data_IF_121644180856
#
_entry.id   IF_121644180856
#
_cell.length_a   1.000
_cell.length_b   1.000
_cell.length_c   1.000
_cell.angle_alpha   90.00
_cell.angle_beta   90.00
_cell.angle_gamma   90.00
#
_symmetry.space_group_name_H-M   'P 1'
#
loop_
_entity.id
_entity.type
_entity.pdbx_description
1 polymer ?
#
# COMPACT_ATOMS: atom_id res chain seq x y z
N UNK A 1 -19.43 13.25 38.83
CA UNK A 1 -19.01 11.83 38.27
C UNK A 1 -17.95 11.75 37.64
N UNK A 2 -17.10 12.67 36.65
CA UNK A 2 -15.88 12.81 36.22
C UNK A 2 -14.72 12.65 37.11
N UNK A 3 -14.92 12.22 38.37
CA UNK A 3 -13.53 11.97 39.66
C UNK A 3 -13.29 10.85 39.78
N UNK A 4 -14.47 9.74 39.31
CA UNK A 4 -13.47 8.04 39.76
C UNK A 4 -12.86 8.16 38.40
N UNK A 5 -12.92 7.85 37.70
CA UNK A 5 -12.62 7.45 35.81
C UNK A 5 -11.48 8.23 36.29
N UNK A 6 -10.88 9.18 36.23
CA UNK A 6 -9.71 9.95 36.41
C UNK A 6 -8.68 9.26 37.34
N UNK A 7 -9.18 8.64 38.53
CA UNK A 7 -8.27 7.90 39.71
C UNK A 7 -8.03 6.90 39.35
N UNK A 8 -8.34 6.07 38.51
CA UNK A 8 -7.86 4.41 37.83
C UNK A 8 -6.33 4.57 37.81
N UNK A 9 -6.16 5.78 36.71
CA UNK A 9 -4.47 5.33 36.48
C UNK A 9 -3.34 5.91 37.10
N UNK A 10 -3.99 6.18 38.41
CA UNK A 10 -3.18 6.84 39.33
C UNK A 10 -3.22 5.77 40.33
N UNK A 11 -4.27 4.91 40.74
CA UNK A 11 -4.26 3.55 41.50
C UNK A 11 -3.97 2.37 40.87
N UNK A 12 -3.93 2.60 39.66
CA UNK A 12 -3.54 1.38 39.27
C UNK A 12 -2.72 1.76 37.71
N UNK A 13 -1.74 2.28 37.82
CA UNK A 13 -1.06 2.51 36.58
C UNK A 13 -0.53 1.18 35.83
N UNK A 14 -0.07 0.28 36.36
CA UNK A 14 0.81 -0.75 35.49
C UNK A 14 -0.77 -1.36 34.63
N UNK A 15 -1.98 -1.91 35.74
CA UNK A 15 -3.02 -2.99 34.83
C UNK A 15 -3.55 -1.21 34.34
N UNK A 16 -4.02 -0.55 34.25
CA UNK A 16 -4.00 0.77 33.08
C UNK A 16 -3.24 0.21 32.11
N UNK A 17 -2.44 0.40 31.64
CA UNK A 17 -1.20 0.69 30.55
C UNK A 17 -1.56 -0.70 29.97
N UNK A 18 -1.33 -1.92 30.59
CA UNK A 18 -1.58 -3.37 30.05
C UNK A 18 -3.29 -2.98 29.16
N UNK A 19 -4.27 -2.74 29.95
CA UNK A 19 -5.06 -3.09 29.41
C UNK A 19 -5.34 -2.11 28.20
N UNK A 20 -5.02 -0.73 28.21
CA UNK A 20 -4.97 0.24 27.31
C UNK A 20 -4.33 -0.13 26.36
N UNK A 21 -2.91 -0.89 26.63
CA UNK A 21 -2.20 -1.31 25.00
C UNK A 21 -2.85 -2.64 24.39
N UNK A 22 -3.57 -3.61 25.18
CA UNK A 22 -4.21 -4.33 24.60
C UNK A 22 -5.12 -4.20 23.73
N UNK A 23 -5.76 -3.33 24.30
CA UNK A 23 -7.29 -2.93 23.71
C UNK A 23 -7.17 -2.06 22.22
N UNK A 24 -6.10 -0.96 22.25
CA UNK A 24 -5.14 -0.13 21.27
C UNK A 24 -4.91 -1.16 19.99
N UNK A 25 -3.99 -1.92 20.69
CA UNK A 25 -3.19 -2.69 19.76
C UNK A 25 -4.73 -3.56 18.72
N UNK A 26 -5.89 -4.26 19.31
CA UNK A 26 -6.79 -4.99 18.73
C UNK A 26 -7.70 -3.88 17.90
N UNK A 27 -8.21 -2.79 18.14
CA UNK A 27 -9.03 -1.86 17.42
C UNK A 27 -7.79 -0.96 16.50
N UNK A 28 -6.72 -1.04 16.63
CA UNK A 28 -5.80 -0.25 15.47
C UNK A 28 -6.07 -1.76 14.51
N UNK A 29 -5.70 -2.91 14.75
CA UNK A 29 -5.98 -4.28 13.92
C UNK A 29 -7.27 -4.36 12.88
N UNK A 30 -8.26 -4.32 14.23
CA UNK A 30 -9.91 -3.84 13.47
C UNK A 30 -9.69 -3.34 12.46
N UNK A 31 -9.44 -1.75 13.12
CA UNK A 31 -9.39 -0.77 11.64
C UNK A 31 -8.67 -1.09 10.53
N UNK A 32 -7.60 -1.10 10.67
CA UNK A 32 -7.04 -1.76 9.30
C UNK A 32 -7.81 -2.89 8.55
N UNK A 33 -8.29 -4.06 9.45
CA UNK A 33 -8.98 -5.02 8.93
C UNK A 33 -10.54 -4.82 8.19
N UNK A 34 -11.05 -3.70 8.56
CA UNK A 34 -12.00 -3.62 8.00
C UNK A 34 -12.36 -2.13 7.34
N UNK A 35 -11.32 -1.04 7.38
CA UNK A 35 -11.34 0.02 7.05
C UNK A 35 -10.44 0.49 5.78
N UNK A 36 -9.08 -0.23 5.87
CA UNK A 36 -8.10 -0.55 5.18
C UNK A 36 -7.86 -1.64 4.39
N UNK A 37 -8.23 -2.44 4.73
CA UNK A 37 -8.31 -3.97 3.86
C UNK A 37 -9.82 -4.60 3.83
N UNK A 38 -10.45 -3.69 4.24
CA UNK A 38 -12.33 -4.09 3.39
C UNK A 38 -12.52 -4.91 4.03
N UNK A 39 -11.89 -5.74 4.42
CA UNK A 39 -12.31 -7.23 4.44
C UNK A 39 -13.67 -7.16 5.28
N UNK A 40 -14.37 -8.39 4.82
CA UNK A 40 -15.81 -8.59 4.70
C UNK A 40 -16.04 -9.84 6.22
N UNK A 41 -15.04 -10.44 6.21
CA UNK A 41 -15.14 -11.29 7.74
C UNK A 41 -13.56 -10.96 8.25
N UNK A 42 -13.60 -10.46 9.81
CA UNK A 42 -12.69 -10.21 10.81
C UNK A 42 -11.66 -11.33 10.97
N UNK A 43 -10.26 -11.77 10.54
CA UNK A 43 -9.16 -12.38 11.20
C UNK A 43 -9.38 -12.47 12.38
N UNK A 44 -9.81 -13.26 13.24
CA UNK A 44 -9.96 -12.91 14.63
C UNK A 44 -8.54 -14.12 14.83
N UNK A 45 -7.92 -14.64 14.46
CA UNK A 45 -6.58 -15.08 14.70
C UNK A 45 -5.69 -13.81 14.50
N UNK A 46 -5.60 -13.39 13.42
CA UNK A 46 -5.13 -12.00 13.38
C UNK A 46 -4.83 -10.98 14.69
N UNK A 47 -5.92 -11.14 14.56
CA UNK A 47 -6.65 -9.87 15.98
C UNK A 47 -5.87 -10.42 17.10
N UNK A 48 -6.19 -11.54 17.66
CA UNK A 48 -5.41 -12.44 18.90
C UNK A 48 -4.00 -11.60 18.86
N UNK A 49 -3.28 -12.02 17.87
CA UNK A 49 -2.18 -12.06 18.03
C UNK A 49 -1.57 -10.54 18.00
N UNK A 50 -2.08 -9.12 17.62
CA UNK A 50 -2.45 -8.50 17.64
C UNK A 50 -2.80 -7.94 19.18
N UNK A 51 -3.70 -8.47 19.98
CA UNK A 51 -4.31 -8.56 21.07
C UNK A 51 -3.18 -8.84 22.34
N UNK A 52 -2.71 -10.05 21.81
CA UNK A 52 -1.54 -10.44 22.56
C UNK A 52 -0.43 -9.87 22.87
N UNK A 53 0.01 -9.44 21.61
CA UNK A 53 1.28 -8.56 21.95
C UNK A 53 0.92 -7.34 22.66
N UNK A 54 -0.38 -6.58 22.13
CA UNK A 54 -0.48 -5.51 22.88
C UNK A 54 -0.46 -5.61 24.22
N UNK A 55 -0.89 -6.81 25.28
CA UNK A 55 -1.32 -7.10 26.36
C UNK A 55 0.06 -7.40 27.45
N UNK A 56 0.55 -7.93 26.23
CA UNK A 56 2.01 -9.10 27.25
C UNK A 56 3.04 -7.90 26.62
N UNK A 57 3.86 -7.48 25.99
CA UNK A 57 4.83 -7.15 25.39
C UNK A 57 4.25 -5.55 25.98
N UNK A 58 3.74 -4.69 25.04
CA UNK A 58 3.49 -3.11 25.09
C UNK A 58 2.74 -2.57 26.53
N UNK A 59 2.47 -3.91 27.31
CA UNK A 59 1.58 -3.71 28.64
C UNK A 59 2.29 -3.96 29.21
N UNK A 60 3.18 -4.93 29.38
CA UNK A 60 4.01 -5.53 30.39
C UNK A 60 5.44 -5.13 30.26
N UNK A 61 6.18 -5.98 29.18
CA UNK A 61 7.62 -5.78 29.18
C UNK A 61 8.04 -4.14 28.53
N UNK A 62 7.21 -3.76 27.30
CA UNK A 62 7.82 -2.28 27.46
C UNK A 62 7.18 -1.04 28.58
N UNK A 63 6.39 -1.39 29.48
CA UNK A 63 5.94 -0.57 30.63
C UNK A 63 7.43 -0.69 31.36
N UNK A 64 7.80 -1.41 31.94
CA UNK A 64 8.49 -2.29 32.97
C UNK A 64 9.96 -1.44 32.58
N UNK A 65 10.08 -1.96 31.00
CA UNK A 65 11.28 -0.58 29.86
C UNK A 65 11.24 0.45 29.90
N UNK A 66 10.23 1.28 29.88
CA UNK A 66 10.12 2.72 30.29
C UNK A 66 10.07 3.21 31.09
N UNK A 67 9.38 2.99 32.07
CA UNK A 67 8.68 3.40 33.31
C UNK A 67 10.02 3.21 34.43
N UNK A 68 10.08 2.06 34.98
CA UNK A 68 11.68 1.51 36.19
C UNK A 68 12.79 2.02 35.36
N UNK A 69 12.82 1.19 34.60
CA UNK A 69 14.10 1.06 33.72
C UNK A 69 14.73 2.28 33.32
N UNK A 70 14.21 3.14 31.83
CA UNK A 70 14.89 4.25 31.21
C UNK A 70 14.62 5.22 32.96
N UNK A 71 13.45 5.55 33.44
CA UNK A 71 13.61 6.43 34.38
C UNK A 71 14.78 6.45 35.55
N UNK A 72 15.27 5.29 35.35
CA UNK A 72 16.60 5.04 36.31
C UNK A 72 18.10 5.47 35.49
N UNK A 73 17.71 4.71 34.47
CA UNK A 73 19.26 5.03 33.47
C UNK A 73 19.60 6.65 33.13
N UNK A 74 17.97 7.48 33.64
CA UNK A 74 18.08 8.77 32.67
C UNK A 74 17.17 9.47 33.66
N UNK A 75 17.43 10.10 34.84
CA UNK A 75 17.32 10.48 35.72
C UNK A 75 16.68 11.96 35.41
N UNK A 76 17.79 12.56 34.54
CA UNK A 76 17.62 13.63 33.94
C UNK A 76 16.76 14.40 33.19
N UNK A 77 16.49 13.15 32.26
CA UNK A 77 15.15 12.96 31.27
C UNK A 77 14.11 13.92 32.07
N UNK A 78 13.57 13.37 32.76
CA UNK A 78 12.38 13.80 34.03
C UNK A 78 12.55 15.08 34.14
N UNK A 79 13.37 15.77 34.52
CA UNK A 79 13.86 17.25 34.87
C UNK A 79 13.85 18.03 33.78
N UNK A 80 14.70 17.58 32.56
CA UNK A 80 14.18 18.33 31.13
C UNK A 80 12.96 18.43 30.46
N UNK A 81 11.87 17.33 30.74
CA UNK A 81 10.81 17.18 29.63
C UNK A 81 10.05 18.34 30.69
N UNK A 82 10.18 19.12 32.07
CA UNK A 82 9.55 20.09 33.00
C UNK A 82 10.04 21.05 31.98
N UNK A 83 11.48 21.42 31.50
CA UNK A 83 12.15 22.80 30.96
C UNK A 83 11.05 23.55 29.74
N UNK A 84 10.70 25.08 29.62
CA UNK A 84 10.65 25.37 28.69
C UNK A 84 11.79 25.28 27.47
N UNK A 85 10.92 25.36 26.21
CA UNK A 85 11.36 25.50 25.02
C UNK A 85 12.68 26.04 25.13
N UNK A 86 13.27 27.57 25.11
CA UNK A 86 14.64 27.88 25.37
C UNK A 86 15.52 27.21 26.31
N UNK A 87 14.66 27.38 27.71
CA UNK A 87 15.67 26.45 28.63
C UNK A 87 16.33 25.18 27.83
N UNK A 88 15.83 24.25 27.56
CA UNK A 88 15.79 23.02 26.81
C UNK A 88 16.96 22.97 26.20
N UNK A 89 17.10 24.22 24.82
CA UNK A 89 18.07 24.02 23.92
C UNK A 89 19.56 24.75 24.71
N UNK A 90 19.47 25.43 26.15
CA UNK A 90 20.71 25.66 26.50
C UNK A 90 21.00 24.31 27.51
N UNK A 91 20.28 23.65 27.85
CA UNK A 91 20.48 22.40 28.85
C UNK A 91 21.30 20.84 27.98
N UNK A 92 22.58 21.22 27.71
CA UNK A 92 23.39 20.22 26.66
C UNK A 92 23.34 18.84 27.27
N UNK A 93 23.26 18.67 29.14
CA UNK A 93 22.80 17.08 29.70
C UNK A 93 21.63 16.93 29.67
N UNK A 94 20.84 17.72 29.25
CA UNK A 94 19.44 17.08 29.60
C UNK A 94 19.22 16.84 27.76
N UNK A 95 19.50 17.34 26.53
CA UNK A 95 19.48 17.05 25.04
C UNK A 95 20.17 15.70 25.07
N UNK A 96 21.99 15.45 25.83
CA UNK A 96 22.18 14.03 25.55
C UNK A 96 21.99 13.05 25.93
N UNK A 97 20.59 13.07 27.48
CA UNK A 97 20.24 12.28 28.08
C UNK A 97 18.75 11.71 27.11
N UNK A 98 18.38 12.64 26.84
CA UNK A 98 17.12 12.84 25.65
C UNK A 98 17.18 11.71 24.45
N UNK A 99 18.63 12.18 23.63
CA UNK A 99 19.11 11.35 22.49
C UNK A 99 19.63 10.61 23.20
N UNK A 100 20.82 10.11 23.83
CA UNK A 100 20.62 8.45 24.20
C UNK A 100 19.83 7.52 24.56
N UNK A 101 18.54 8.46 25.20
CA UNK A 101 17.21 7.57 25.31
C UNK A 101 16.51 7.30 24.30
N UNK A 102 16.57 8.08 23.05
CA UNK A 102 15.95 7.55 22.08
C UNK A 102 17.18 6.57 20.53
N UNK A 103 17.97 6.52 21.09
CA UNK A 103 19.11 6.37 20.26
C UNK A 103 19.15 4.75 20.77
N UNK A 104 19.38 4.35 21.90
CA UNK A 104 18.86 2.95 22.41
C UNK A 104 17.59 2.47 22.68
N UNK A 105 16.52 3.51 22.56
CA UNK A 105 15.07 2.93 21.98
C UNK A 105 15.23 2.68 20.64
N UNK A 106 15.35 3.05 19.49
CA UNK A 106 15.48 2.77 18.35
C UNK A 106 16.42 1.95 17.71
N UNK A 107 17.77 1.74 18.30
CA UNK A 107 18.88 1.14 17.66
C UNK A 107 18.75 -0.16 18.03
N UNK A 108 19.16 -0.22 20.07
CA UNK A 108 19.01 -1.64 20.69
C UNK A 108 17.23 -2.26 20.46
N UNK A 109 16.24 -1.06 21.54
CA UNK A 109 15.31 -1.83 22.18
C UNK A 109 14.31 -2.32 20.55
N UNK A 110 14.07 -1.14 19.90
CA UNK A 110 13.25 -1.94 18.72
C UNK A 110 14.27 -2.91 17.73
N UNK A 111 15.53 -3.35 17.55
CA UNK A 111 15.10 -4.31 16.45
C UNK A 111 15.78 -6.08 17.55
N UNK A 112 16.20 -5.59 18.78
CA UNK A 112 16.66 -6.55 19.32
C UNK A 112 15.79 -7.56 20.11
N UNK A 113 14.56 -6.35 20.52
CA UNK A 113 13.45 -6.83 21.64
C UNK A 113 12.32 -6.73 20.70
N UNK A 114 11.64 -5.61 20.28
CA UNK A 114 9.96 -5.53 19.79
C UNK A 114 9.90 -6.07 18.38
N UNK A 115 10.73 -5.96 17.37
CA UNK A 115 10.59 -6.85 16.71
C UNK A 115 10.09 -8.35 16.43
N UNK A 116 11.67 -9.21 17.09
CA UNK A 116 11.73 -10.52 17.32
C UNK A 116 10.34 -10.99 18.31
N UNK A 117 9.89 -9.89 19.47
CA UNK A 117 8.87 -10.47 20.08
C UNK A 117 7.66 -10.22 19.48
N UNK A 118 7.44 -9.15 18.38
CA UNK A 118 6.43 -9.33 17.98
C UNK A 118 6.24 -10.32 16.87
N UNK A 119 7.11 -10.61 16.06
CA UNK A 119 7.40 -11.96 14.99
C UNK A 119 7.01 -13.37 15.99
N UNK A 120 7.30 -13.02 17.04
CA UNK A 120 7.36 -14.69 18.11
C UNK A 120 6.15 -15.00 18.75
N UNK A 121 5.31 -13.43 19.12
CA UNK A 121 3.55 -13.64 19.22
C UNK A 121 3.03 -14.00 18.50
N UNK A 122 3.22 -13.38 16.90
CA UNK A 122 2.40 -13.53 15.44
C UNK A 122 2.69 -15.41 15.44
N UNK A 123 3.73 -15.97 15.28
CA UNK A 123 4.00 -17.10 15.08
C UNK A 123 3.07 -18.10 16.27
N UNK A 124 3.22 -17.54 17.42
CA UNK A 124 2.40 -18.27 18.59
C UNK A 124 1.05 -18.42 18.13
N UNK A 125 0.41 -17.57 17.70
CA UNK A 125 -1.13 -17.40 17.94
C UNK A 125 -1.45 -17.42 16.17
N UNK A 126 -0.86 -17.87 15.57
CA UNK A 126 -1.36 -17.80 14.53
C UNK A 126 -1.02 -19.30 13.79
N UNK A 127 -0.12 -19.74 14.19
CA UNK A 127 0.44 -20.71 13.58
C UNK A 127 0.16 -22.39 14.93
N UNK A 128 -0.41 -23.38 14.11
CA UNK A 128 -0.44 -24.58 14.51
C UNK A 128 0.43 -25.40 15.22
N UNK A 129 1.59 -25.35 14.65
CA UNK A 129 2.96 -25.58 14.82
C UNK A 129 4.03 -24.74 14.88
N UNK A 130 4.60 -23.89 15.97
CA UNK A 130 5.04 -22.57 15.72
C UNK A 130 6.44 -23.15 15.71
N UNK A 131 7.51 -22.55 14.79
CA UNK A 131 8.86 -22.54 13.95
C UNK A 131 9.56 -21.37 14.33
N UNK A 132 10.12 -21.42 15.43
CA UNK A 132 10.47 -20.03 16.48
C UNK A 132 12.19 -20.25 15.30
N UNK A 133 12.94 -21.24 14.49
CA UNK A 133 13.92 -21.26 13.36
C UNK A 133 13.63 -20.08 12.80
N UNK A 134 12.28 -20.57 12.04
CA UNK A 134 11.82 -20.13 10.67
C UNK A 134 11.38 -18.26 10.97
N UNK A 135 11.26 -18.03 12.01
CA UNK A 135 10.42 -16.45 12.79
C UNK A 135 11.98 -15.66 12.66
N UNK A 136 12.95 -15.82 13.19
CA UNK A 136 14.30 -15.56 13.63
C UNK A 136 14.84 -15.62 11.86
N UNK A 137 14.77 -16.44 10.76
CA UNK A 137 15.33 -15.87 9.38
C UNK A 137 14.24 -15.13 8.62
N UNK A 138 12.85 -14.91 9.30
CA UNK A 138 11.85 -14.07 8.58
C UNK A 138 12.13 -12.54 8.95
N UNK A 139 12.35 -12.78 10.50
CA UNK A 139 12.62 -11.07 11.15
C UNK A 139 14.17 -10.66 10.33
N UNK A 140 15.08 -11.72 10.42
CA UNK A 140 16.41 -11.17 9.86
C UNK A 140 16.31 -10.48 8.04
N UNK A 141 15.27 -11.27 7.57
CA UNK A 141 14.97 -10.71 5.77
C UNK A 141 14.18 -9.80 5.90
N UNK A 142 13.47 -9.60 6.71
CA UNK A 142 12.52 -8.11 6.66
C UNK A 142 12.95 -6.85 7.96
N UNK A 143 14.15 -7.03 8.87
CA UNK A 143 14.21 -6.37 9.58
C UNK A 143 14.75 -4.92 8.96
N UNK A 144 15.69 -4.66 7.70
CA UNK A 144 15.73 -3.54 7.00
C UNK A 144 14.58 -2.61 7.13
N UNK A 145 13.47 -3.46 6.66
CA UNK A 145 12.36 -2.72 5.61
C UNK A 145 11.55 -2.18 7.03
N UNK A 146 11.39 -3.23 8.00
CA UNK A 146 10.67 -3.25 9.28
C UNK A 146 11.80 -1.84 9.93
N UNK A 147 12.53 -1.37 9.99
CA UNK A 147 13.25 -0.52 10.67
C UNK A 147 13.27 0.65 9.79
N UNK A 148 13.49 0.35 8.80
CA UNK A 148 12.93 1.56 7.80
C UNK A 148 11.67 2.27 8.06
N UNK A 149 10.91 1.68 8.01
CA UNK A 149 8.86 2.17 8.14
C UNK A 149 8.98 2.71 9.50
N UNK A 150 9.24 1.94 10.71
CA UNK A 150 9.33 2.47 12.02
C UNK A 150 10.03 3.77 12.22
N UNK A 151 11.56 3.91 11.32
CA UNK A 151 12.18 5.07 11.81
C UNK A 151 11.27 6.54 10.73
N UNK A 152 10.81 6.45 9.72
CA UNK A 152 10.27 7.74 8.65
C UNK A 152 9.42 7.58 9.82
N UNK A 153 7.89 6.81 10.62
CA UNK A 153 7.66 7.39 11.50
C UNK A 153 8.05 8.17 13.29
N UNK A 154 8.68 7.33 13.45
CA UNK A 154 9.04 7.83 14.77
C UNK A 154 10.31 8.52 14.92
N UNK A 155 11.23 8.84 14.10
CA UNK A 155 12.03 10.12 13.97
C UNK A 155 11.57 11.32 13.99
N UNK A 156 11.07 11.37 13.02
CA UNK A 156 10.51 12.67 12.31
C UNK A 156 8.86 13.28 13.79
N UNK A 157 8.67 12.46 14.54
CA UNK A 157 7.88 12.37 15.19
C UNK A 157 7.89 12.75 16.83
N UNK A 158 9.12 11.93 17.01
CA UNK A 158 10.20 12.50 18.02
C UNK A 158 10.35 13.78 18.03
N UNK A 159 11.26 14.36 16.56
CA UNK A 159 11.78 15.24 17.04
C UNK A 159 10.33 16.18 16.71
N UNK A 160 9.77 16.60 16.01
CA UNK A 160 8.17 17.67 16.42
C UNK A 160 7.69 17.29 17.65
N UNK A 161 7.60 16.54 18.66
CA UNK A 161 7.14 15.78 20.04
C UNK A 161 8.06 16.86 20.26
N UNK A 162 9.57 16.67 20.83
CA UNK A 162 10.41 17.62 21.53
C UNK A 162 10.23 18.93 21.43
N UNK A 163 10.55 19.16 19.97
CA UNK A 163 10.43 20.48 19.40
C UNK A 163 9.15 21.30 19.49
N UNK A 164 7.78 20.85 19.01
CA UNK A 164 6.97 21.97 19.40
C UNK A 164 5.78 22.11 19.91
N UNK A 165 6.04 20.33 20.77
CA UNK A 165 4.23 19.81 21.41
C UNK A 165 4.32 20.81 22.79
N UNK A 166 3.36 21.24 23.49
CA UNK A 166 3.35 21.76 24.46
C UNK A 166 3.15 20.53 25.52
N UNK A 167 3.53 20.31 26.72
CA UNK A 167 3.75 19.34 27.88
C UNK A 167 2.15 18.87 27.75
N UNK A 168 1.42 18.91 28.12
CA UNK A 168 -0.21 18.62 28.08
C UNK A 168 -0.07 17.76 26.74
N UNK A 169 -0.10 17.92 25.93
CA UNK A 169 -0.19 17.39 24.60
C UNK A 169 0.32 16.12 23.90
N UNK A 170 1.88 16.47 24.33
CA UNK A 170 2.86 15.11 24.64
C UNK A 170 2.81 13.92 24.32
N UNK A 171 1.47 13.37 25.69
CA UNK A 171 1.03 12.37 25.54
C UNK A 171 0.34 12.05 24.74
N UNK A 172 -0.73 12.74 24.64
CA UNK A 172 -1.77 11.86 23.57
C UNK A 172 -1.43 12.34 21.93
N UNK A 173 0.26 13.20 21.85
CA UNK A 173 0.60 13.00 20.62
C UNK A 173 0.99 12.14 19.99
N UNK A 174 2.04 11.22 21.37
CA UNK A 174 2.79 10.08 21.79
C UNK A 174 1.78 8.91 20.91
N UNK A 175 0.61 8.72 21.70
CA UNK A 175 -0.40 7.81 21.94
C UNK A 175 -1.05 7.83 20.36
N UNK A 176 -1.46 9.14 19.92
CA UNK A 176 -1.70 8.92 18.35
C UNK A 176 -0.76 8.71 17.19
N UNK A 177 0.28 8.69 17.38
CA UNK A 177 1.60 7.96 16.45
C UNK A 177 1.85 6.40 16.77
N UNK A 178 1.64 6.58 18.06
CA UNK A 178 1.62 4.84 17.84
C UNK A 178 0.34 3.86 17.75
N UNK A 179 -0.68 4.44 17.58
CA UNK A 179 -1.77 3.76 17.02
C UNK A 179 -1.81 3.73 15.66
N UNK A 180 -1.22 4.85 14.80
CA UNK A 180 -0.81 5.53 13.43
C UNK A 180 0.17 3.81 13.61
N UNK A 181 1.38 4.13 13.91
CA UNK A 181 2.49 2.78 13.87
C UNK A 181 1.41 1.37 14.03
N UNK A 182 1.01 1.37 14.88
CA UNK A 182 0.78 -0.38 15.38
C UNK A 182 -0.42 -0.61 14.04
N UNK A 183 -1.02 0.50 13.18
CA UNK A 183 -1.82 0.23 11.91
C UNK A 183 -0.83 -0.04 10.61
N UNK A 184 0.31 0.21 10.34
CA UNK A 184 0.68 0.27 9.78
C UNK A 184 1.53 -1.32 9.75
N UNK A 185 1.94 -1.60 11.07
CA UNK A 185 2.86 -3.05 11.85
C UNK A 185 1.69 -3.90 10.89
N UNK A 186 0.57 -3.61 11.19
CA UNK A 186 -0.57 -4.33 11.14
C UNK A 186 -0.96 -4.61 9.34
N UNK A 187 -0.57 -3.70 8.72
CA UNK A 187 -0.76 -3.75 7.33
C UNK A 187 0.24 -4.46 6.67
N UNK A 188 1.45 -3.90 6.89
CA UNK A 188 2.79 -4.97 6.90
C UNK A 188 2.87 -5.94 7.02
N UNK A 189 2.24 -6.51 8.34
CA UNK A 189 2.48 -7.92 8.72
C UNK A 189 1.66 -8.77 9.44
N UNK A 190 0.72 -8.15 9.18
CA UNK A 190 -0.68 -8.77 9.75
C UNK A 190 -1.76 -9.83 8.83
N UNK A 191 -1.36 -9.79 7.65
CA UNK A 191 -2.35 -10.70 6.90
C UNK A 191 -1.11 -11.63 5.83
N UNK A 192 -1.50 -13.00 5.40
CA UNK A 192 -0.78 -13.62 4.48
C UNK A 192 -0.50 -13.37 3.11
N UNK A 193 0.62 -12.86 3.49
CA UNK A 193 1.06 -11.91 1.68
C UNK A 193 2.38 -11.37 2.38
N UNK A 194 3.33 -11.85 1.70
CA UNK A 194 4.51 -11.26 1.59
C UNK A 194 4.82 -9.49 0.80
N UNK A 195 3.74 -8.39 1.67
CA UNK A 195 4.28 -7.12 1.04
C UNK A 195 5.47 -6.74 0.89
N UNK A 196 6.32 -7.99 1.26
CA UNK A 196 7.84 -7.22 1.05
C UNK A 196 8.45 -6.45 -0.58
N UNK A 197 7.97 -6.58 -1.38
CA UNK A 197 8.25 -6.22 -2.91
C UNK A 197 8.03 -5.08 -3.03
N UNK A 198 6.88 -4.80 -2.85
CA UNK A 198 6.08 -3.52 -3.22
C UNK A 198 6.29 -2.17 -2.34
N UNK A 199 6.52 -2.30 -1.18
CA UNK A 199 7.35 -1.67 -0.27
C UNK A 199 8.86 -0.88 -0.39
N UNK A 200 9.77 -1.62 -1.08
CA UNK A 200 11.14 -1.68 -1.02
C UNK A 200 11.67 -0.12 -2.30
N UNK A 201 10.27 -0.06 -2.89
CA UNK A 201 10.97 1.13 -3.56
C UNK A 201 10.77 2.44 -2.90
N UNK A 202 11.74 2.99 -2.44
CA UNK A 202 11.88 4.99 -2.67
C UNK A 202 10.73 5.60 -1.17
N UNK A 203 10.98 5.63 -0.21
CA UNK A 203 10.62 6.76 0.09
C UNK A 203 8.71 6.82 0.51
N UNK A 204 8.41 7.17 2.01
CA UNK A 204 6.89 7.28 2.23
C UNK A 204 6.67 8.51 1.46
N UNK A 205 6.71 8.14 -0.24
CA UNK A 205 6.09 9.19 -0.76
C UNK A 205 5.64 7.98 -2.11
N UNK A 206 3.94 8.78 -2.48
CA UNK A 206 3.78 8.05 -2.91
C UNK A 206 2.45 7.19 -2.36
N UNK A 207 3.13 5.89 -2.09
CA UNK A 207 2.08 4.84 -2.09
C UNK A 207 1.28 4.95 -0.89
N UNK A 208 1.42 5.22 0.40
CA UNK A 208 0.47 5.31 1.60
C UNK A 208 -0.62 6.22 1.33
N UNK A 209 0.05 7.45 0.37
CA UNK A 209 -1.33 8.20 -0.40
C UNK A 209 -1.92 7.41 -1.48
N UNK A 210 -1.66 6.77 -1.69
CA UNK A 210 -1.94 6.42 -3.04
C UNK A 210 -3.27 4.99 -2.61
N UNK A 211 -2.35 4.43 -1.19
CA UNK A 211 -3.58 3.47 -0.58
C UNK A 211 -4.98 4.25 -0.22
N UNK A 212 -4.58 5.56 0.23
CA UNK A 212 -5.47 6.94 0.84
C UNK A 212 -6.24 7.15 -0.19
N UNK A 213 -5.36 6.84 -1.58
CA UNK A 213 -6.27 7.63 -2.80
C UNK A 213 -6.78 6.91 -3.76
N UNK A 214 -6.85 5.34 -3.34
CA UNK A 214 -7.48 4.09 -3.99
C UNK A 214 -8.94 4.42 -3.55
N UNK A 215 -9.49 6.04 -4.22
CA UNK A 215 -10.93 5.96 -4.70
C UNK A 215 -11.00 5.60 -5.99
N UNK A 216 -12.09 5.68 -6.64
CA UNK A 216 -12.39 5.87 -8.36
C UNK A 216 -11.67 6.48 -9.60
N UNK A 217 -10.37 7.68 -8.92
CA UNK A 217 -9.25 7.75 -9.92
C UNK A 217 -8.31 6.26 -10.61
N UNK A 218 -8.02 4.84 -9.39
CA UNK A 218 -7.45 4.30 -10.38
C UNK A 218 -8.41 3.59 -11.47
N UNK A 219 -10.21 3.83 -11.71
CA UNK A 219 -11.24 3.41 -12.45
C UNK A 219 -11.51 4.42 -13.55
N UNK A 220 -11.06 5.60 -13.21
CA UNK A 220 -11.35 7.11 -13.99
C UNK A 220 -10.03 7.20 -14.98
N UNK A 221 -9.20 5.95 -15.12
CA UNK A 221 -7.52 6.33 -15.67
C UNK A 221 -8.05 6.37 -16.88
N UNK A 222 -9.22 6.33 -17.69
CA UNK A 222 -8.80 7.38 -18.96
C UNK A 222 -8.22 8.70 -19.11
N UNK A 223 -6.96 8.55 -19.58
CA UNK A 223 -6.31 9.56 -18.83
C UNK A 223 -5.87 10.95 -19.91
N UNK A 224 -7.24 10.98 -20.79
CA UNK A 224 -7.52 12.28 -21.36
C UNK A 224 -8.83 12.77 -21.17
N UNK A 225 -8.67 13.48 -19.75
CA UNK A 225 -9.38 14.68 -20.08
C UNK A 225 -8.57 15.32 -21.72
N UNK A 226 -8.82 14.98 -22.49
CA UNK A 226 -8.37 15.98 -24.19
C UNK A 226 -8.87 17.14 -23.70
N UNK A 227 -7.66 17.72 -23.36
CA UNK A 227 -7.70 19.38 -23.60
C UNK A 227 -8.07 19.70 -25.05
N UNK A 228 -9.25 20.39 -24.72
CA UNK A 228 -10.00 20.89 -25.62
C UNK A 228 -9.13 21.06 -27.19
N UNK A 229 -8.56 22.05 -26.81
CA UNK A 229 -7.59 22.38 -27.71
C UNK A 229 -6.02 21.74 -28.12
N UNK A 230 -6.34 20.56 -27.93
CA UNK A 230 -5.24 19.55 -28.22
C UNK A 230 -5.42 18.68 -29.21
N UNK A 231 -5.17 17.83 -30.49
CA UNK A 231 -5.25 16.70 -30.92
C UNK A 231 -4.75 15.29 -30.58
N UNK A 232 -5.40 14.59 -30.16
CA UNK A 232 -5.03 13.30 -29.78
C UNK A 232 -5.21 11.65 -30.24
N UNK A 233 -3.35 11.42 -30.35
CA UNK A 233 -3.24 10.18 -31.27
C UNK A 233 -2.79 8.80 -30.14
N UNK A 234 -3.62 7.86 -30.80
CA UNK A 234 -2.68 6.83 -29.78
C UNK A 234 -1.98 6.46 -30.94
N UNK A 235 -0.39 5.85 -30.22
CA UNK A 235 0.55 5.78 -31.19
C UNK A 235 0.77 3.93 -30.55
N UNK A 236 1.06 3.43 -31.27
CA UNK A 236 1.35 1.48 -31.19
C UNK A 236 2.81 1.40 -32.49
N UNK A 237 3.25 1.14 -31.18
CA UNK A 237 4.95 0.52 -31.60
C UNK A 237 5.29 -0.58 -31.39
N UNK A 238 5.57 -1.61 -32.44
CA UNK A 238 5.71 -2.61 -31.85
C UNK A 238 7.49 -3.47 -32.57
N UNK A 239 8.42 -4.08 -31.98
CA UNK A 239 9.45 -4.48 -32.90
C UNK A 239 10.65 -5.31 -31.78
N UNK A 240 11.88 -5.86 -32.16
CA UNK A 240 12.83 -6.34 -31.99
C UNK A 240 13.18 -5.41 -30.59
N UNK A 241 13.27 -6.19 -29.53
CA UNK A 241 13.65 -5.56 -28.29
C UNK A 241 14.96 -5.30 -28.23
N UNK A 242 15.40 -4.03 -28.20
CA UNK A 242 16.75 -4.01 -27.44
C UNK A 242 16.99 -2.46 -26.50
N UNK A 243 18.07 -2.33 -26.01
CA UNK A 243 18.34 -1.24 -25.32
C UNK A 243 17.93 0.19 -26.42
N UNK A 244 17.20 1.05 -25.65
CA UNK A 244 17.24 2.71 -25.85
C UNK A 244 15.49 2.65 -27.16
N UNK A 245 14.86 1.56 -27.40
CA UNK A 245 13.85 1.78 -28.07
C UNK A 245 12.61 3.08 -27.20
N UNK A 246 12.75 2.77 -25.96
CA UNK A 246 11.41 3.76 -25.61
C UNK A 246 12.13 5.36 -25.55
N UNK A 247 13.59 5.35 -25.31
CA UNK A 247 14.21 7.03 -25.98
C UNK A 247 13.77 7.32 -27.28
N UNK A 248 14.34 6.55 -28.00
CA UNK A 248 14.46 6.97 -29.21
C UNK A 248 12.80 7.27 -29.72
N UNK A 249 11.85 6.67 -29.44
CA UNK A 249 10.43 7.20 -29.50
C UNK A 249 10.03 7.82 -28.93
N UNK A 250 10.19 8.21 -27.42
CA UNK A 250 9.78 9.71 -26.61
C UNK A 250 10.36 10.40 -27.14
N UNK A 251 11.63 10.21 -27.63
CA UNK A 251 12.21 12.17 -28.09
C UNK A 251 12.16 12.31 -29.39
N UNK A 252 11.57 11.45 -30.24
CA UNK A 252 11.17 11.70 -31.82
C UNK A 252 9.86 11.88 -31.44
N UNK A 253 9.07 11.83 -30.64
CA UNK A 253 7.90 12.41 -30.36
C UNK A 253 7.46 14.06 -29.70
N UNK A 254 8.70 13.82 -28.74
CA UNK A 254 9.07 15.29 -28.20
C UNK A 254 9.55 16.69 -29.19
N UNK A 255 10.69 15.45 -29.90
CA UNK A 255 10.99 17.34 -31.08
C UNK A 255 10.08 17.33 -32.07
N UNK A 256 9.00 16.30 -32.42
CA UNK A 256 8.16 17.04 -32.91
C UNK A 256 7.14 17.52 -32.83
N UNK A 257 6.87 17.79 -31.48
CA UNK A 257 5.69 18.71 -30.50
C UNK A 257 4.89 18.24 -30.00
N UNK A 258 4.99 16.66 -30.12
CA UNK A 258 4.06 16.08 -29.39
C UNK A 258 4.33 15.54 -27.73
N UNK A 259 3.44 15.71 -27.28
CA UNK A 259 3.68 15.49 -25.52
C UNK A 259 2.63 14.25 -24.90
N UNK A 260 3.55 12.65 -24.56
CA UNK A 260 3.02 11.71 -24.03
C UNK A 260 2.51 11.83 -22.97
N UNK A 261 1.33 11.81 -22.96
CA UNK A 261 0.56 11.83 -21.85
C UNK A 261 -0.21 10.38 -20.83
N UNK A 262 0.19 9.50 -21.69
CA UNK A 262 -0.36 8.14 -20.81
C UNK A 262 0.84 7.10 -22.08
N UNK A 263 0.74 6.24 -21.54
CA UNK A 263 1.43 4.94 -22.02
C UNK A 263 1.62 3.49 -21.46
N UNK A 264 1.22 2.29 -21.89
CA UNK A 264 1.40 1.06 -21.34
C UNK A 264 2.35 0.46 -22.12
N UNK A 265 3.84 -0.63 -21.79
CA UNK A 265 4.38 -1.09 -22.54
C UNK A 265 4.80 -2.67 -22.15
N UNK A 266 4.66 -4.01 -23.00
CA UNK A 266 4.83 -5.13 -22.42
C UNK A 266 6.28 -5.55 -23.13
N UNK A 267 7.09 -6.56 -22.67
CA UNK A 267 7.97 -7.30 -23.74
C UNK A 267 7.36 -8.63 -23.62
N UNK A 268 6.84 -9.23 -24.55
CA UNK A 268 6.54 -10.94 -25.54
C UNK A 268 7.31 -11.30 -25.88
N UNK A 269 8.69 -12.33 -24.86
CA UNK A 269 9.63 -12.36 -25.34
C UNK A 269 10.62 -11.61 -25.89
N UNK A 270 10.85 -11.71 -26.84
CA UNK A 270 12.09 -11.32 -27.86
C UNK A 270 11.12 -9.72 -28.75
N UNK A 271 10.16 -9.66 -28.12
CA UNK A 271 8.87 -8.71 -29.07
C UNK A 271 8.85 -7.39 -27.52
N UNK A 272 9.89 -6.21 -28.13
CA UNK A 272 8.90 -4.87 -27.96
C UNK A 272 7.62 -4.91 -27.79
N UNK A 273 6.48 -4.34 -27.61
CA UNK A 273 5.25 -3.67 -27.70
C UNK A 273 5.02 -2.46 -26.78
N UNK A 274 4.71 -1.16 -27.44
CA UNK A 274 4.39 0.33 -26.70
C UNK A 274 3.27 0.76 -26.83
N UNK A 275 1.90 0.72 -26.37
CA UNK A 275 0.74 2.00 -26.76
C UNK A 275 1.31 3.24 -25.56
N UNK A 276 0.93 4.21 -26.68
CA UNK A 276 1.13 5.74 -26.30
C UNK A 276 -0.09 6.94 -26.46
N UNK A 277 -0.50 6.95 -25.72
CA UNK A 277 -1.54 8.60 -25.87
C UNK A 277 -0.45 9.75 -26.28
N UNK A 278 -0.39 10.51 -27.28
CA UNK A 278 0.27 11.70 -27.26
C UNK A 278 -0.85 12.77 -27.92
N UNK A 279 -0.68 14.05 -26.97
CA UNK A 279 -1.13 15.25 -27.43
C UNK A 279 -0.11 15.96 -28.65
N UNK A 280 -0.68 16.70 -29.59
CA UNK A 280 -0.14 17.64 -30.10
C UNK A 280 -1.02 18.21 -30.37
N UNK A 281 -0.55 20.07 -30.74
CA UNK A 281 -1.16 20.79 -31.74
C UNK A 281 -1.54 20.60 -32.63
N UNK A 282 -2.70 21.04 -32.69
CA UNK A 282 -4.05 20.79 -34.12
C UNK A 282 -3.37 20.94 -35.15
N UNK A 283 -2.21 22.37 -35.40
CA UNK A 283 -1.64 22.78 -36.60
C UNK A 283 -1.08 21.83 -36.59
N UNK A 284 0.31 21.07 -36.00
CA UNK A 284 1.27 20.29 -36.12
C UNK A 284 0.91 18.59 -36.50
N UNK A 285 0.05 18.45 -36.49
CA UNK A 285 -0.35 16.95 -36.36
C UNK A 285 -0.39 16.35 -37.67
N UNK A 286 -0.42 16.97 -38.79
CA UNK A 286 -0.54 16.40 -39.87
C UNK A 286 1.20 16.19 -40.33
N UNK A 287 2.17 17.15 -40.01
CA UNK A 287 3.64 17.00 -39.77
C UNK A 287 4.23 15.77 -39.02
N UNK A 288 3.51 15.96 -37.65
CA UNK A 288 3.52 14.91 -36.35
C UNK A 288 3.50 13.60 -36.95
N UNK A 289 2.46 13.07 -37.97
CA UNK A 289 2.09 11.57 -38.37
C UNK A 289 2.69 11.31 -39.96
N UNK A 290 3.28 12.33 -40.36
CA UNK A 290 4.02 12.10 -41.58
C UNK A 290 5.68 11.94 -40.84
N UNK A 291 5.89 12.64 -39.53
CA UNK A 291 7.50 12.27 -38.91
C UNK A 291 7.57 11.19 -38.67
N UNK A 292 6.16 10.17 -37.98
CA UNK A 292 6.20 9.02 -37.51
C UNK A 292 6.85 7.96 -38.20
N UNK A 293 6.80 8.15 -39.78
CA UNK A 293 7.22 7.68 -40.89
C UNK A 293 8.33 7.46 -41.30
N UNK A 294 9.23 8.06 -40.58
CA UNK A 294 11.05 8.39 -40.49
C UNK A 294 11.44 7.14 -40.71
N UNK A 295 12.75 6.90 -41.71
CA UNK A 295 13.47 5.72 -41.54
C UNK A 295 13.93 5.26 -40.40
N UNK A 296 14.28 6.14 -39.28
CA UNK A 296 15.41 5.89 -38.00
C UNK A 296 14.18 5.27 -37.17
N UNK A 297 12.84 5.57 -37.53
CA UNK A 297 12.07 4.79 -36.09
C UNK A 297 11.57 3.56 -37.52
N UNK A 298 11.28 3.89 -38.58
CA UNK A 298 10.36 2.73 -39.15
C UNK A 298 11.42 1.28 -39.31
N UNK A 299 12.91 1.35 -39.26
CA UNK A 299 14.00 0.47 -39.67
C UNK A 299 14.33 -0.66 -38.16
N UNK A 300 13.73 -0.02 -36.98
CA UNK A 300 13.53 -0.95 -35.77
C UNK A 300 12.24 -1.23 -35.24
N UNK A 301 11.28 0.12 -35.43
CA UNK A 301 9.68 -0.55 -35.07
C UNK A 301 8.84 -0.38 -36.12
N UNK A 302 7.82 -0.68 -36.06
CA UNK A 302 6.45 -0.98 -36.71
C UNK A 302 5.49 -0.37 -35.91
N UNK A 303 4.90 1.48 -36.41
CA UNK A 303 4.65 2.15 -35.80
C UNK A 303 3.24 2.32 -36.83
N UNK A 304 2.24 2.51 -35.60
CA UNK A 304 1.01 2.82 -36.32
C UNK A 304 0.07 3.66 -35.21
N UNK A 305 0.14 5.02 -35.98
CA UNK A 305 -0.57 6.27 -35.15
C UNK A 305 -2.13 6.37 -35.84
N UNK A 306 -3.03 6.51 -34.86
CA UNK A 306 -4.40 6.38 -34.75
C UNK A 306 -4.91 7.95 -34.42
N UNK A 307 -5.61 8.83 -35.33
CA UNK A 307 -6.17 9.70 -34.76
C UNK A 307 -7.26 9.51 -33.60
N UNK A 308 -7.51 9.68 -32.36
CA UNK A 308 -8.65 9.58 -31.30
C UNK A 308 -9.47 10.70 -31.68
N UNK A 309 -10.93 10.16 -32.20
CA UNK A 309 -12.01 10.98 -32.27
C UNK A 309 -12.46 11.04 -30.77
N UNK A 310 -12.58 12.72 -30.31
CA UNK A 310 -13.42 12.80 -28.98
C UNK A 310 -14.96 12.39 -29.22
N UNK A 311 -14.83 10.87 -28.26
CA UNK A 311 -16.41 10.48 -27.58
C UNK A 311 -17.21 11.54 -27.53
N UNK A 312 -18.02 11.97 -28.22
CA UNK A 312 -19.48 12.71 -28.16
C UNK A 312 -20.62 12.18 -26.96
N UNK A 313 -19.74 11.73 -25.82
CA UNK A 313 -20.32 11.48 -24.89
C UNK A 313 -20.04 12.05 -23.26
N UNK A 314 -21.40 12.78 -22.64
CA UNK A 314 -20.69 13.22 -21.64
C UNK A 314 -19.92 12.66 -20.81
N UNK A 315 -19.27 13.31 -19.55
CA UNK A 315 -18.25 12.97 -19.24
C UNK A 315 -18.52 11.37 -18.47
N UNK A 316 -18.38 10.44 -18.61
CA UNK A 316 -17.93 9.07 -18.23
C UNK A 316 -17.07 8.76 -16.64
N UNK A 317 -16.87 9.81 -15.98
CA UNK A 317 -16.40 8.97 -14.48
C UNK A 317 -16.76 7.78 -14.55
N UNK A 318 -16.08 6.53 -13.87
CA UNK A 318 -16.46 5.40 -13.19
C UNK A 318 -17.23 5.95 -11.97
N UNK A 319 -18.10 5.41 -12.02
CA UNK A 319 -19.33 5.76 -10.67
C UNK A 319 -18.51 3.92 -9.35
N UNK A 320 -18.13 3.35 -10.24
CA UNK A 320 -17.61 1.92 -9.07
C UNK A 320 -16.76 0.85 -10.25
N UNK A 321 -15.53 0.74 -9.45
CA UNK A 321 -14.48 0.29 -9.74
C UNK A 321 -14.30 -1.19 -8.59
N UNK A 322 -13.94 -2.19 -9.47
CA UNK A 322 -13.71 -3.69 -8.47
C UNK A 322 -12.12 -4.23 -9.41
N UNK A 323 -11.51 -4.73 -8.16
CA UNK A 323 -10.03 -5.24 -8.62
C UNK A 323 -10.51 -6.78 -7.94
N UNK A 324 -10.27 -7.26 -9.12
CA UNK A 324 -10.56 -8.90 -9.18
C UNK A 324 -9.10 -9.58 -9.74
N UNK A 325 -9.10 -10.71 -8.54
CA UNK A 325 -7.65 -11.10 -8.56
C UNK A 325 -7.78 -12.80 -8.59
N UNK A 326 -7.51 -13.38 -9.54
CA UNK A 326 -7.92 -14.76 -9.99
C UNK A 326 -6.53 -15.83 -9.75
N UNK A 327 -6.37 -17.10 -9.32
CA UNK A 327 -5.84 -17.65 -9.32
C UNK A 327 -6.38 -19.50 -9.70
N UNK A 328 -6.32 -20.00 -11.01
CA UNK A 328 -6.20 -21.53 -10.77
C UNK A 328 -5.41 -22.17 -11.63
N UNK A 329 -5.64 -23.69 -11.86
CA UNK A 329 -4.69 -24.20 -12.60
C UNK A 329 -4.71 -24.23 -14.07
N UNK A 330 -3.85 -24.00 -14.70
CA UNK A 330 -3.82 -23.14 -15.92
C UNK A 330 -4.33 -24.03 -16.95
N UNK A 331 -5.53 -23.36 -17.78
CA UNK A 331 -6.59 -24.18 -18.72
C UNK A 331 -6.66 -23.49 -19.87
N UNK A 332 -6.93 -23.63 -20.98
CA UNK A 332 -7.59 -23.02 -22.00
C UNK A 332 -8.90 -22.28 -21.66
N UNK A 333 -9.38 -20.90 -22.15
CA UNK A 333 -10.68 -20.40 -21.59
C UNK A 333 -10.67 -19.39 -20.30
N UNK A 334 -9.45 -19.25 -19.45
CA UNK A 334 -9.54 -19.21 -18.09
C UNK A 334 -10.11 -17.32 -18.23
N UNK A 335 -9.02 -16.39 -19.14
CA UNK A 335 -9.37 -15.54 -19.20
C UNK A 335 -10.82 -15.30 -19.64
N UNK A 336 -10.64 -15.67 -21.05
CA UNK A 336 -12.19 -15.58 -21.26
C UNK A 336 -13.46 -15.82 -20.53
N UNK A 337 -13.75 -16.77 -19.53
CA UNK A 337 -14.43 -17.03 -18.93
C UNK A 337 -14.38 -15.53 -17.64
N UNK A 338 -13.79 -15.33 -17.44
CA UNK A 338 -13.29 -13.87 -16.20
C UNK A 338 -14.10 -12.83 -17.22
N UNK A 339 -13.28 -12.51 -18.20
CA UNK A 339 -13.81 -11.57 -19.26
C UNK A 339 -15.45 -11.57 -19.58
N UNK A 340 -16.08 -12.48 -20.03
CA UNK A 340 -17.10 -12.91 -20.66
C UNK A 340 -18.49 -12.70 -19.11
N UNK A 341 -17.91 -13.05 -17.81
CA UNK A 341 -18.50 -12.62 -16.59
C UNK A 341 -18.72 -11.28 -16.10
N UNK A 342 -17.85 -10.74 -16.75
CA UNK A 342 -17.67 -9.21 -16.12
C UNK A 342 -18.01 -8.18 -17.24
N UNK A 343 -17.92 -9.11 -18.55
CA UNK A 343 -19.10 -8.09 -19.67
C UNK A 343 -20.43 -8.53 -19.15
N UNK A 344 -20.80 -9.41 -19.03
CA UNK A 344 -22.55 -9.85 -18.95
C UNK A 344 -23.05 -8.56 -17.59
N UNK A 345 -22.09 -8.27 -16.89
CA UNK A 345 -22.58 -7.55 -15.66
C UNK A 345 -22.92 -6.27 -16.55
N UNK A 346 -21.76 -6.11 -17.64
CA UNK A 346 -22.33 -4.12 -18.23
C UNK A 346 -20.95 -3.59 -17.91
N UNK A 347 -20.05 -4.21 -17.04
CA UNK A 347 -19.35 -3.85 -16.75
C UNK A 347 -17.53 -3.51 -17.60
N UNK A 348 -16.74 -3.09 -17.81
CA UNK A 348 -15.48 -2.55 -18.81
C UNK A 348 -14.57 -3.18 -17.81
N UNK A 349 -13.36 -3.54 -18.30
CA UNK A 349 -12.32 -3.56 -18.21
C UNK A 349 -11.55 -3.03 -18.36
N UNK A 350 -10.85 -2.19 -17.32
CA UNK A 350 -9.93 -1.00 -17.75
C UNK A 350 -8.46 -1.54 -17.99
N UNK A 351 -7.85 -2.41 -17.31
CA UNK A 351 -6.32 -3.10 -17.17
C UNK A 351 -6.61 -3.98 -16.51
N UNK A 352 -5.73 -5.24 -17.39
CA UNK A 352 -5.39 -6.33 -17.34
C UNK A 352 -4.02 -6.83 -17.26
N UNK A 353 -3.64 -7.63 -16.50
CA UNK A 353 -2.34 -8.46 -16.10
C UNK A 353 -2.40 -9.61 -16.05
N UNK A 354 -2.14 -10.84 -17.04
CA UNK A 354 -1.85 -11.73 -16.32
C UNK A 354 -0.40 -12.86 -16.33
N UNK A 355 -0.58 -13.70 -15.34
CA UNK A 355 0.67 -14.21 -15.02
C UNK A 355 1.16 -15.73 -14.85
N UNK A 356 2.04 -16.91 -15.87
CA UNK A 356 1.97 -17.61 -15.01
C UNK A 356 2.83 -18.05 -14.45
N UNK A 357 2.57 -19.35 -12.90
CA UNK A 357 3.29 -19.29 -12.32
C UNK A 357 3.31 -20.77 -12.04
N UNK A 358 4.49 -21.56 -11.16
CA UNK A 358 4.16 -22.59 -10.41
C UNK A 358 4.20 -22.43 -9.15
N UNK A 359 2.89 -23.60 -8.74
CA UNK A 359 2.86 -23.65 -7.63
C UNK A 359 4.07 -24.30 -6.39
N UNK A 360 4.02 -24.17 -5.23
CA UNK A 360 4.63 -25.14 -4.42
C UNK A 360 4.54 -26.89 -4.90
N UNK A 361 3.40 -27.09 -5.35
CA UNK A 361 3.22 -28.77 -5.33
C UNK A 361 3.77 -28.84 -6.93
N UNK A 362 4.52 -27.93 -7.66
CA UNK A 362 4.74 -27.98 -9.21
C UNK A 362 3.91 -27.91 -9.85
N UNK A 363 2.41 -27.21 -9.84
CA UNK A 363 1.50 -27.49 -10.98
C UNK A 363 1.45 -25.97 -11.36
N UNK A 364 0.95 -26.14 -12.30
CA UNK A 364 1.00 -24.45 -13.23
C UNK A 364 -0.43 -23.98 -13.25
N UNK A 365 -0.12 -22.65 -12.61
CA UNK A 365 -1.41 -22.17 -12.35
C UNK A 365 -1.72 -20.33 -13.23
N UNK A 366 -2.28 -20.41 -13.43
CA UNK A 366 -2.92 -18.63 -14.21
C UNK A 366 -2.84 -18.18 -13.31
N UNK A 367 -2.47 -16.41 -12.95
CA UNK A 367 -2.95 -15.91 -12.20
C UNK A 367 -3.83 -14.53 -13.63
N UNK A 368 -4.97 -14.27 -13.13
CA UNK A 368 -5.33 -12.71 -13.44
C UNK A 368 -5.64 -11.89 -12.87
N UNK A 369 -4.69 -10.42 -12.58
CA UNK A 369 -5.11 -9.15 -11.96
C UNK A 369 -5.68 -8.44 -12.87
N UNK A 370 -7.12 -7.97 -12.82
CA UNK A 370 -8.14 -7.22 -13.19
C UNK A 370 -8.92 -6.02 -12.98
N UNK A 371 -8.26 -5.01 -13.51
CA UNK A 371 -9.32 -3.15 -12.66
C UNK A 371 -10.81 -3.34 -13.63
N UNK A 372 -11.85 -3.52 -13.22
CA UNK A 372 -12.75 -3.29 -13.80
C UNK A 372 -13.65 -2.03 -13.27
N UNK A 373 -14.51 -1.19 -14.04
CA UNK A 373 -15.10 -0.45 -14.03
C UNK A 373 -16.33 -0.28 -14.27
N UNK A 374 -17.60 0.49 -13.93
CA UNK A 374 -18.48 0.78 -13.97
C UNK A 374 -19.41 2.23 -13.88
N UNK A 375 -19.79 2.91 -15.15
CA UNK A 375 -20.75 4.16 -15.50
C UNK A 375 -21.83 3.94 -14.21
N UNK A 376 -22.44 3.10 -13.77
CA UNK A 376 -23.40 3.12 -13.43
C UNK A 376 -22.98 2.98 -12.17
N UNK A 377 -23.57 3.66 -10.56
CA UNK A 377 -24.37 2.89 -9.74
C UNK A 377 -24.84 2.29 -9.44
N UNK A 378 -24.34 0.91 -8.92
CA UNK A 378 -25.25 0.21 -8.40
C UNK A 378 -25.74 0.00 -6.69
N UNK A 379 -26.90 -0.04 -6.37
CA UNK A 379 -27.22 -0.05 -5.01
C UNK A 379 -27.04 -1.09 -4.46
N UNK A 380 -26.53 -0.73 -2.87
CA UNK A 380 -25.43 -1.96 -1.98
C UNK A 380 -26.54 -3.64 -2.70
N UNK A 381 -27.93 -3.71 -3.00
CA UNK A 381 -28.39 -4.87 -2.74
C UNK A 381 -27.77 -5.69 -4.42
N UNK A 382 -28.16 -4.64 -5.64
CA UNK A 382 -27.32 -5.06 -6.73
C UNK A 382 -26.14 -5.02 -6.74
N UNK A 383 -24.91 -4.36 -6.03
CA UNK A 383 -24.04 -4.67 -6.11
C UNK A 383 -23.46 -5.95 -5.65
N UNK A 384 -24.29 -6.25 -4.11
CA UNK A 384 -23.63 -7.67 -3.08
C UNK A 384 -24.41 -8.77 -4.36
N UNK A 385 -25.28 -8.65 -5.14
CA UNK A 385 -25.61 -9.35 -6.20
C UNK A 385 -24.84 -9.63 -7.50
N UNK A 386 -24.34 -9.09 -8.01
CA UNK A 386 -23.10 -8.55 -8.84
C UNK A 386 -21.80 -9.63 -8.18
N UNK A 387 -21.57 -9.18 -7.07
CA UNK A 387 -19.68 -9.83 -6.17
C UNK A 387 -20.48 -11.13 -6.01
N UNK A 388 -21.88 -11.63 -5.71
CA UNK A 388 -21.95 -13.18 -5.57
C UNK A 388 -22.10 -13.69 -7.08
N UNK A 389 -22.36 -13.60 -7.98
CA UNK A 389 -22.19 -13.68 -9.33
C UNK A 389 -20.75 -13.98 -9.89
N UNK A 390 -20.06 -13.08 -9.69
CA UNK A 390 -18.74 -12.89 -9.81
C UNK A 390 -17.91 -13.73 -9.21
N UNK A 391 -18.09 -14.10 -8.16
CA UNK A 391 -17.76 -14.95 -6.84
C UNK A 391 -17.80 -16.64 -7.30
N UNK A 392 -19.01 -16.42 -7.95
CA UNK A 392 -19.49 -17.95 -8.73
C UNK A 392 -18.55 -18.55 -9.51
N UNK A 393 -17.78 -17.34 -10.65
CA UNK A 393 -16.81 -17.86 -10.90
C UNK A 393 -15.16 -18.67 -10.49
N UNK A 394 -14.99 -18.35 -8.96
CA UNK A 394 -14.24 -19.35 -7.53
C UNK A 394 -14.51 -21.26 -8.29
N UNK A 395 -15.95 -21.21 -8.21
CA UNK A 395 -16.48 -22.87 -8.81
C UNK A 395 -16.42 -23.11 -9.76
N UNK A 396 -16.65 -22.80 -10.98
CA UNK A 396 -16.87 -22.47 -12.53
C UNK A 396 -15.72 -23.30 -13.06
N UNK A 397 -14.39 -22.02 -12.55
CA UNK A 397 -13.32 -22.56 -12.75
C UNK A 397 -12.20 -23.08 -11.88
N UNK A 398 -12.85 -24.25 -10.76
CA UNK A 398 -11.88 -24.59 -10.06
C UNK A 398 -10.75 -23.99 -9.42
N UNK A 399 -11.32 -22.71 -8.77
CA UNK A 399 -10.11 -21.70 -8.45
C UNK A 399 -9.45 -21.61 -7.11
N UNK A 400 -8.46 -21.51 -6.66
CA UNK A 400 -7.61 -21.75 -5.99
C UNK A 400 -7.90 -20.99 -5.15
N UNK A 401 -7.64 -19.84 -5.80
CA UNK A 401 -7.43 -18.22 -4.95
C UNK A 401 -9.00 -17.68 -5.83
N UNK A 402 -9.41 -16.74 -5.45
CA UNK A 402 -10.19 -15.79 -5.64
C UNK A 402 -10.72 -14.72 -4.83
N UNK A 403 -10.19 -13.44 -5.38
CA UNK A 403 -10.49 -12.22 -4.51
C UNK A 403 -10.94 -11.02 -5.20
N UNK A 404 -12.42 -10.21 -4.71
CA UNK A 404 -12.67 -8.99 -5.16
C UNK A 404 -12.66 -7.93 -4.76
N UNK A 405 -11.94 -7.04 -4.96
CA UNK A 405 -12.06 -5.68 -4.24
C UNK A 405 -12.81 -4.72 -4.38
N UNK A 406 -13.89 -4.26 -3.94
CA UNK A 406 -14.84 -3.10 -4.50
C UNK A 406 -14.27 -1.98 -4.03
N UNK A 407 -14.64 -0.72 -5.25
CA UNK A 407 -14.18 0.66 -4.79
C UNK A 407 -15.44 1.53 -5.51
N UNK A 408 -15.92 2.15 -4.53
CA UNK A 408 -17.34 2.92 -4.71
C UNK A 408 -16.52 4.64 -4.66
N UNK A 409 -17.38 5.48 -5.62
CA UNK A 409 -17.08 7.06 -5.31
C UNK A 409 -17.32 7.28 -3.73
#
# INVERSE_FOLDING_TARGET
MLSRLQQIPLQYPFAFGVVLSGFKTSFSDLLVQKVIERRQEIDWKRNAAFASFGFLYLGGVQYTLYVPIFGRLFPQARTFVKLGWREKMRDTKGLFAVFAQTFLDQCVHHPLMYFPAFYCTRELVVSEKPDFGKVIDDYRRNMKEDLLALWKIWVPATAINFAFMPMHLRIPFVAGVSLLWTGVLSAMRGGDIAHGDEMAGGAVTGSTYLLLKEGLDAFNTTPVEMDLNMSHLNISAAGKNRAGLVAMLSRHISDNGGNVTHSKMTRLGSEFIIQMHVAVQPLKRQSFLKSLKSKHLTTELDIQAVQLSQRSTAAHSAKMGMRIHCVGNDRPGMLAAVSEKVASKGMSIEDITTKLRVSKSGEREFVIDALVSSTTLLDRADLDHVIHDISSLQEDLSLSHFDVRVHTA
#
